data_IF_716944004252
#
_entry.id   IF_716944004252
#
_cell.length_a   1.000
_cell.length_b   1.000
_cell.length_c   1.000
_cell.angle_alpha   90.00
_cell.angle_beta   90.00
_cell.angle_gamma   90.00
#
_symmetry.space_group_name_H-M   'P 1'
#
loop_
_entity.id
_entity.type
_entity.pdbx_description
1 polymer ?
#
# COMPACT_ATOMS: atom_id res chain seq x y z
N UNK A 1 4.23 15.63 -14.95
CA UNK A 1 3.97 14.95 -14.22
C UNK A 1 2.75 15.56 -13.42
N UNK A 2 1.82 15.63 -13.20
CA UNK A 2 0.95 16.55 -12.09
C UNK A 2 1.27 15.66 -11.12
N UNK A 3 1.05 16.83 -9.57
CA UNK A 3 2.22 16.40 -8.25
C UNK A 3 1.18 16.46 -7.27
N UNK A 4 0.17 15.56 -6.47
CA UNK A 4 -0.33 15.65 -5.46
C UNK A 4 0.16 15.29 -3.92
N UNK A 5 0.11 16.31 -3.17
CA UNK A 5 0.79 15.55 -1.70
C UNK A 5 1.96 15.52 -1.66
N UNK A 6 2.64 16.10 -2.87
CA UNK A 6 4.10 15.45 -2.57
C UNK A 6 4.23 14.21 -3.56
N UNK A 7 3.31 13.28 -3.87
CA UNK A 7 3.83 12.32 -4.86
C UNK A 7 2.98 12.81 -6.26
N UNK A 8 4.40 11.76 -7.45
CA UNK A 8 3.83 12.22 -8.76
C UNK A 8 2.41 10.96 -8.84
N UNK A 9 2.23 11.48 -10.04
CA UNK A 9 0.63 10.59 -10.72
C UNK A 9 1.21 10.48 -11.95
N UNK A 10 1.09 9.28 -12.32
CA UNK A 10 1.11 9.23 -13.82
C UNK A 10 -0.22 9.70 -14.64
N UNK A 11 0.54 10.15 -15.63
CA UNK A 11 0.02 11.51 -16.00
C UNK A 11 -1.17 10.61 -17.07
N UNK A 12 -0.63 9.72 -18.10
CA UNK A 12 -1.26 8.60 -18.85
C UNK A 12 -2.14 8.62 -18.65
N UNK A 13 -2.83 8.20 -17.48
CA UNK A 13 -3.99 7.33 -16.79
C UNK A 13 -4.61 8.04 -16.73
N UNK A 14 -6.16 7.65 -16.72
CA UNK A 14 -7.11 7.93 -16.05
C UNK A 14 -7.08 8.39 -14.07
N UNK A 15 -7.49 9.78 -14.33
CA UNK A 15 -7.98 10.37 -12.63
C UNK A 15 -8.33 9.40 -11.72
N UNK A 16 -8.95 8.58 -11.88
CA UNK A 16 -9.16 7.13 -10.67
C UNK A 16 -8.34 6.45 -10.97
N UNK A 17 -7.54 5.98 -11.94
CA UNK A 17 -6.26 5.21 -11.52
C UNK A 17 -5.28 5.85 -10.89
N UNK A 18 -4.82 7.22 -11.46
CA UNK A 18 -3.95 7.55 -10.97
C UNK A 18 -3.78 8.22 -9.60
N UNK A 19 -5.19 8.45 -8.92
CA UNK A 19 -5.21 8.67 -7.40
C UNK A 19 -4.64 7.54 -6.86
N UNK A 20 -4.93 5.74 -7.26
CA UNK A 20 -4.34 4.75 -6.91
C UNK A 20 -3.22 4.70 -6.24
N UNK A 21 -2.16 5.45 -7.07
CA UNK A 21 -1.06 5.49 -6.64
C UNK A 21 -0.49 6.15 -5.58
N UNK A 22 -1.33 6.83 -5.16
CA UNK A 22 -0.82 7.47 -3.84
C UNK A 22 -1.44 6.56 -2.87
N UNK A 23 -0.46 6.01 -1.72
CA UNK A 23 -0.85 5.07 -0.69
C UNK A 23 -1.60 5.66 0.21
N UNK A 24 -2.85 4.74 0.32
CA UNK A 24 -3.82 5.18 1.16
C UNK A 24 -5.44 5.31 0.33
N UNK A 25 -5.02 5.43 -0.94
CA UNK A 25 -5.89 5.82 -1.54
C UNK A 25 -6.79 4.66 -2.83
N UNK A 26 -7.38 3.73 -2.77
CA UNK A 26 -7.96 2.85 -3.41
C UNK A 26 -8.64 3.41 -4.08
N UNK A 27 -9.66 2.09 -5.25
CA UNK A 27 -10.38 2.78 -5.88
C UNK A 27 -11.88 3.67 -5.21
N UNK A 28 -12.34 3.03 -4.02
CA UNK A 28 -13.52 3.20 -4.13
C UNK A 28 -13.43 4.62 -3.23
N UNK A 29 -12.14 4.50 -2.86
CA UNK A 29 -11.92 6.10 -2.02
C UNK A 29 -11.59 7.46 -3.03
N UNK A 30 -10.73 6.76 -4.53
CA UNK A 30 -10.61 7.78 -5.35
C UNK A 30 -12.27 8.24 -5.90
N UNK A 31 -13.03 7.37 -6.36
CA UNK A 31 -14.11 7.15 -6.60
C UNK A 31 -15.12 8.75 -5.80
N UNK A 32 -14.91 7.98 -4.53
CA UNK A 32 -15.50 9.24 -3.71
C UNK A 32 -15.10 10.62 -3.89
N UNK A 33 -13.93 10.80 -3.81
CA UNK A 33 -13.57 12.24 -4.01
C UNK A 33 -13.84 12.61 -5.01
N UNK A 34 -13.60 12.10 -6.32
CA UNK A 34 -14.05 12.65 -7.84
C UNK A 34 -15.75 12.70 -7.38
N UNK A 35 -16.10 12.07 -7.01
CA UNK A 35 -18.21 12.74 -7.02
C UNK A 35 -18.22 13.85 -6.14
N UNK A 36 -17.34 14.15 -4.80
CA UNK A 36 -17.28 15.16 -4.69
C UNK A 36 -16.62 16.29 -4.65
N UNK A 37 -15.88 16.15 -5.97
CA UNK A 37 -15.22 17.29 -6.72
C UNK A 37 -16.06 17.98 -8.27
N UNK A 38 -17.15 16.97 -8.28
CA UNK A 38 -17.85 16.57 -9.82
C UNK A 38 -16.80 16.30 -10.82
N UNK A 39 -15.48 15.99 -10.39
CA UNK A 39 -14.51 15.76 -11.69
C UNK A 39 -14.84 14.18 -12.48
N UNK A 40 -15.16 13.88 -13.64
CA UNK A 40 -14.91 13.08 -14.16
C UNK A 40 -13.80 11.95 -14.15
N UNK A 41 -14.38 10.52 -14.27
CA UNK A 41 -13.53 9.47 -13.94
C UNK A 41 -12.69 9.45 -14.72
N UNK A 42 -12.92 9.55 -15.88
CA UNK A 42 -12.29 9.22 -17.38
C UNK A 42 -11.25 10.08 -18.10
N UNK A 43 -11.74 11.40 -17.41
CA UNK A 43 -10.25 12.45 -17.74
C UNK A 43 -8.77 11.38 -17.15
N UNK A 44 -7.85 11.78 -18.43
CA UNK A 44 -6.96 11.64 -17.91
C UNK A 44 -5.62 12.80 -16.99
N UNK A 45 -5.00 12.37 -15.99
CA UNK A 45 -4.47 13.12 -15.03
C UNK A 45 -3.60 14.84 -15.78
N UNK A 46 -3.29 14.16 -16.99
CA UNK A 46 -2.47 15.35 -17.63
C UNK A 46 -3.29 16.58 -17.89
N UNK A 47 -4.56 16.04 -18.09
CA UNK A 47 -5.74 17.11 -18.74
C UNK A 47 -5.93 17.78 -17.73
N UNK A 48 -5.55 17.65 -15.95
CA UNK A 48 -6.46 17.81 -15.07
C UNK A 48 -6.09 19.80 -14.32
N UNK A 49 -7.05 20.16 -14.95
CA UNK A 49 -6.61 21.91 -14.36
C UNK A 49 -6.09 22.09 -12.93
N UNK A 50 -5.05 22.77 -13.00
CA UNK A 50 -4.77 23.62 -11.09
C UNK A 50 -5.11 23.21 -9.95
N UNK A 51 -6.89 24.01 -10.47
CA UNK A 51 -8.04 24.18 -9.83
C UNK A 51 -8.17 22.97 -9.44
N UNK A 52 -8.71 22.00 -10.14
CA UNK A 52 -9.37 20.72 -9.56
C UNK A 52 -8.11 20.11 -8.41
N UNK A 53 -6.88 20.00 -8.90
CA UNK A 53 -5.86 19.25 -8.60
C UNK A 53 -6.13 19.94 -6.93
N UNK A 54 -6.33 21.21 -7.43
CA UNK A 54 -6.46 21.48 -5.26
C UNK A 54 -7.59 21.23 -4.76
N UNK A 55 -8.52 20.90 -5.61
CA UNK A 55 -9.81 20.55 -5.04
C UNK A 55 -10.01 19.02 -4.58
N UNK A 56 -9.25 18.67 -5.34
CA UNK A 56 -8.49 16.87 -4.53
C UNK A 56 -8.13 16.95 -3.46
N UNK A 57 -6.67 17.90 -3.12
CA UNK A 57 -6.41 18.02 -2.12
C UNK A 57 -7.19 18.37 -1.15
N UNK A 58 -8.05 19.45 -0.89
CA UNK A 58 -9.07 20.11 -0.25
C UNK A 58 -10.10 18.59 0.17
N UNK A 59 -10.18 18.01 -0.88
CA UNK A 59 -11.76 16.90 -0.49
C UNK A 59 -10.99 15.83 0.33
N UNK A 60 -9.71 15.44 0.19
CA UNK A 60 -8.89 14.80 0.77
C UNK A 60 -8.49 14.83 2.14
N UNK A 61 -8.03 16.58 2.56
CA UNK A 61 -8.06 16.70 3.52
C UNK A 61 -9.04 16.97 4.92
N UNK A 62 -10.05 17.15 3.60
CA UNK A 62 -11.53 17.94 4.83
C UNK A 62 -11.88 16.54 4.94
N UNK A 63 -11.97 15.04 4.37
CA UNK A 63 -11.96 13.91 4.61
C UNK A 63 -11.69 13.37 5.76
N UNK A 64 -10.46 14.10 6.24
CA UNK A 64 -9.75 13.43 6.96
C UNK A 64 -8.16 12.55 6.74
N UNK A 65 -8.75 11.81 5.30
CA UNK A 65 -7.60 10.82 4.92
C UNK A 65 -6.21 10.18 5.43
N UNK A 66 -5.93 9.75 5.83
CA UNK A 66 -4.42 9.68 6.35
C UNK A 66 -4.18 9.25 5.02
N UNK A 67 -2.75 9.61 4.33
CA UNK A 67 -2.15 9.14 2.99
C UNK A 67 -0.54 8.94 3.33
N UNK A 68 0.14 8.22 2.58
CA UNK A 68 1.58 8.26 2.33
C UNK A 68 2.01 7.81 3.86
N UNK A 69 3.21 9.28 4.43
CA UNK A 69 3.85 9.11 5.60
C UNK A 69 3.28 8.99 6.73
N UNK A 70 1.97 9.62 6.86
CA UNK A 70 0.40 9.78 8.23
C UNK A 70 0.07 8.28 7.97
N UNK A 71 -0.55 7.53 7.30
CA UNK A 71 -0.52 6.29 6.93
C UNK A 71 0.44 5.52 7.81
N UNK A 72 1.68 5.56 7.14
CA UNK A 72 2.98 4.46 7.54
C UNK A 72 2.95 4.75 9.03
N UNK A 73 3.42 5.64 9.32
CA UNK A 73 3.13 6.18 10.97
C UNK A 73 2.19 5.61 11.51
N UNK A 74 1.14 5.81 11.61
CA UNK A 74 0.36 5.11 11.96
C UNK A 74 -0.01 3.59 12.28
N UNK A 75 0.62 2.80 10.93
CA UNK A 75 0.13 1.27 11.03
C UNK A 75 1.63 1.01 11.73
N UNK A 76 2.66 1.81 11.86
CA UNK A 76 3.68 1.07 12.21
C UNK A 76 3.75 1.71 13.91
N UNK A 77 3.00 2.37 14.53
CA UNK A 77 2.22 2.58 15.66
C UNK A 77 1.75 1.89 16.04
N UNK A 78 1.16 1.22 15.16
CA UNK A 78 -0.06 0.34 15.70
C UNK A 78 0.48 -1.03 15.95
N UNK A 79 1.23 -1.36 14.97
CA UNK A 79 2.39 -2.54 14.86
C UNK A 79 3.36 -2.54 16.05
N UNK A 80 3.62 -1.58 16.55
CA UNK A 80 4.62 -0.96 17.60
C UNK A 80 4.28 -1.44 18.80
N UNK A 81 2.85 -1.04 19.20
CA UNK A 81 1.81 -1.21 20.29
C UNK A 81 1.45 -2.81 20.44
N UNK A 82 1.07 -3.18 19.41
CA UNK A 82 0.70 -5.07 19.57
C UNK A 82 1.80 -5.94 19.98
N UNK A 83 3.54 -5.30 19.84
CA UNK A 83 4.64 -5.95 20.12
C UNK A 83 4.61 -5.83 21.47
N UNK A 84 5.04 -4.07 22.07
CA UNK A 84 4.81 -3.63 23.32
C UNK A 84 4.20 -4.71 24.47
N UNK A 85 3.25 -4.70 23.79
CA UNK A 85 2.04 -5.51 25.05
C UNK A 85 1.92 -7.18 24.96
N UNK A 86 2.99 -7.73 23.59
CA UNK A 86 3.53 -9.06 24.08
C UNK A 86 2.08 -9.99 23.31
N UNK A 87 0.87 -9.40 22.42
CA UNK A 87 0.12 -9.61 22.21
C UNK A 87 -0.10 -11.01 21.24
N UNK A 88 -0.32 -12.39 20.84
CA UNK A 88 -0.73 -13.04 19.77
C UNK A 88 0.01 -12.38 18.52
N UNK A 89 -0.94 -11.50 18.62
CA UNK A 89 -0.63 -10.99 16.87
C UNK A 89 0.93 -10.22 16.86
N UNK A 90 0.72 -9.45 17.94
CA UNK A 90 2.18 -8.77 17.97
C UNK A 90 3.87 -9.67 17.48
N UNK A 91 3.49 -11.19 18.57
CA UNK A 91 4.29 -11.67 18.50
C UNK A 91 4.32 -12.44 16.93
N UNK A 92 3.19 -12.39 16.36
CA UNK A 92 3.26 -12.80 15.37
C UNK A 92 3.89 -12.08 13.70
N UNK A 93 3.56 -11.08 14.24
CA UNK A 93 4.24 -9.79 13.19
C UNK A 93 5.69 -9.73 13.34
N UNK A 94 6.04 -10.01 14.59
CA UNK A 94 7.35 -9.89 15.01
C UNK A 94 8.50 -11.28 14.39
N UNK A 95 7.94 -12.48 14.77
CA UNK A 95 8.46 -13.60 13.77
C UNK A 95 8.05 -13.66 12.13
N UNK A 96 7.35 -13.08 11.60
CA UNK A 96 6.70 -13.15 10.53
C UNK A 96 5.94 -14.27 9.93
N UNK A 97 5.67 -14.61 11.02
CA UNK A 97 4.49 -15.60 10.68
C UNK A 97 2.75 -15.13 10.16
N UNK A 98 1.75 -15.88 9.80
CA UNK A 98 0.63 -15.76 9.70
C UNK A 98 -0.16 -15.40 10.92
N UNK A 99 -0.85 -14.12 11.16
CA UNK A 99 -1.61 -13.52 12.26
C UNK A 99 -2.66 -14.28 12.90
N UNK A 100 -3.67 -14.41 11.25
CA UNK A 100 -4.55 -15.47 11.65
C UNK A 100 -5.12 -16.75 11.85
N UNK A 101 -4.32 -16.74 12.29
CA UNK A 101 -4.30 -18.86 12.79
C UNK A 101 -4.40 -19.57 11.34
N UNK A 102 -3.71 -18.88 10.72
CA UNK A 102 -3.32 -20.25 9.12
C UNK A 102 -2.78 -21.01 10.12
N UNK A 103 -2.44 -22.20 9.51
CA UNK A 103 -1.63 -23.49 9.34
C UNK A 103 -0.41 -23.20 8.91
N UNK A 104 0.72 -23.45 9.52
CA UNK A 104 2.16 -23.29 9.44
C UNK A 104 2.97 -24.18 9.21
N UNK A 105 2.61 -25.09 9.23
CA UNK A 105 2.90 -26.68 8.68
C UNK A 105 3.75 -26.83 7.57
N UNK A 106 2.75 -26.68 6.62
CA UNK A 106 2.58 -27.09 5.24
C UNK A 106 2.74 -25.71 3.91
N UNK A 107 1.98 -24.66 4.60
CA UNK A 107 1.78 -23.72 4.09
C UNK A 107 2.56 -22.50 4.65
N UNK A 108 1.49 -21.23 4.11
CA UNK A 108 2.08 -19.72 4.30
C UNK A 108 3.29 -19.36 4.03
N UNK A 109 3.77 -19.45 3.16
CA UNK A 109 4.54 -19.29 2.10
C UNK A 109 4.96 -17.81 1.78
N UNK A 110 4.17 -17.25 1.57
CA UNK A 110 4.14 -15.79 1.61
C UNK A 110 4.33 -15.07 2.98
N UNK A 111 4.37 -15.16 3.76
CA UNK A 111 4.51 -14.71 5.41
C UNK A 111 6.17 -15.18 5.40
N UNK A 112 6.45 -16.65 5.56
CA UNK A 112 7.52 -17.56 6.10
C UNK A 112 8.59 -17.77 5.01
N UNK A 113 8.25 -17.02 3.18
CA UNK A 113 8.99 -16.47 2.11
C UNK A 113 9.41 -18.22 1.81
N UNK A 114 10.46 -18.63 0.46
CA UNK A 114 10.93 -19.89 -0.14
C UNK A 114 10.87 -20.92 0.74
N UNK A 115 10.63 -21.97 0.66
CA UNK A 115 11.67 -23.15 1.16
C UNK A 115 13.02 -23.22 1.35
N UNK A 116 13.65 -23.10 2.36
CA UNK A 116 15.30 -23.56 2.43
C UNK A 116 14.91 -24.93 2.50
N UNK A 117 16.32 -25.53 1.21
CA UNK A 117 16.23 -27.05 1.53
C UNK A 117 17.84 -26.87 1.99
N UNK A 118 17.83 -28.10 2.87
CA UNK A 118 19.44 -27.93 3.65
C UNK A 118 20.45 -29.54 2.26
N UNK A 119 20.72 -28.87 1.92
CA UNK A 119 21.68 -29.54 0.71
C UNK A 119 22.78 -28.77 -0.04
N UNK A 120 23.68 -30.12 -0.20
CA UNK A 120 24.97 -29.20 -1.31
C UNK A 120 24.54 -28.34 -2.38
N UNK A 121 24.80 -27.14 -2.28
CA UNK A 121 25.11 -26.43 -3.11
C UNK A 121 25.43 -26.49 -4.09
N UNK A 122 25.60 -27.53 -5.41
CA UNK A 122 26.27 -28.02 -6.34
C UNK A 122 26.96 -26.55 -7.22
N UNK A 123 26.21 -25.64 -7.61
CA UNK A 123 27.12 -24.45 -7.84
C UNK A 123 26.41 -23.06 -7.10
N UNK A 124 27.77 -22.36 -6.11
CA UNK A 124 27.35 -21.16 -5.43
C UNK A 124 26.32 -19.85 -5.83
N UNK A 125 26.72 -19.88 -7.47
CA UNK A 125 26.48 -18.80 -8.32
C UNK A 125 25.35 -19.07 -8.98
N UNK A 126 24.45 -20.10 -8.78
CA UNK A 126 23.00 -20.54 -9.03
C UNK A 126 22.33 -19.90 -7.93
N UNK A 127 21.61 -19.00 -8.73
CA UNK A 127 20.63 -18.34 -7.79
C UNK A 127 19.52 -18.87 -7.67
N UNK A 128 19.08 -19.25 -6.10
CA UNK A 128 18.13 -20.49 -6.05
C UNK A 128 16.67 -19.69 -7.11
N UNK A 129 16.49 -20.72 -7.83
CA UNK A 129 15.54 -20.66 -8.49
C UNK A 129 14.07 -20.01 -8.23
N UNK A 130 13.67 -18.73 -8.70
CA UNK A 130 12.28 -18.07 -8.37
C UNK A 130 11.24 -19.34 -8.86
N UNK A 131 10.72 -20.00 -7.84
CA UNK A 131 9.59 -20.46 -7.88
C UNK A 131 8.12 -19.96 -7.63
#
# INVERSE_FOLDING_TARGET
MPRLLGVEIPADKRVEVSLTYIYGIGFSTARRILEQTNIDPNIRAKDLTPQQLNEIIHAITNNKIKIEGDLRRDIQGNLKRLQAINSYRGIRHRKGLPVRGQRTSTNARTRKGPRKTVGVIRNPDAKAGKV
#
